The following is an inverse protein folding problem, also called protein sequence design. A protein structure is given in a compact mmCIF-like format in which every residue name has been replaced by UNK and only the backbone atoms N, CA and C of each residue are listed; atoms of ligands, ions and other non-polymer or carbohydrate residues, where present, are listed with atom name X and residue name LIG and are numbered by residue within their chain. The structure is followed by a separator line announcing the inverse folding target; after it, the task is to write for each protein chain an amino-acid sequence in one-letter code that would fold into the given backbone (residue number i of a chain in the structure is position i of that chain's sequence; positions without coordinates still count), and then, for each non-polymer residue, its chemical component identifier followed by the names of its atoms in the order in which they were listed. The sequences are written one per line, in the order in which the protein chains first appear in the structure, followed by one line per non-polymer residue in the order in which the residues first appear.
data_IF_293385464699
#
_entry.id   IF_293385464699
#
_cell.length_a   1.000
_cell.length_b   1.000
_cell.length_c   1.000
_cell.angle_alpha   90.00
_cell.angle_beta   90.00
_cell.angle_gamma   90.00
#
_symmetry.space_group_name_H-M   'P 1'
#
loop_
_entity.id
_entity.type
_entity.pdbx_description
1 polymer ?
#
# COMPACT_ATOMS: atom_id res chain seq x y z
N UNK A 1 3.77 -54.41 -0.17
CA UNK A 1 3.66 -53.34 -0.49
C UNK A 1 5.29 -52.92 -0.48
N UNK A 2 6.15 -53.32 -1.60
CA UNK A 2 7.54 -53.25 -2.15
C UNK A 2 7.91 -51.32 -1.73
N UNK A 3 8.83 -51.77 -1.69
CA UNK A 3 9.56 -50.21 -0.60
C UNK A 3 9.86 -49.45 -1.92
N UNK A 4 10.00 -49.93 -2.85
CA UNK A 4 10.09 -49.23 -4.31
C UNK A 4 8.61 -48.12 -4.56
N UNK A 5 7.83 -48.97 -3.76
CA UNK A 5 6.29 -47.95 -4.01
C UNK A 5 6.31 -47.27 -2.96
N UNK A 6 6.96 -47.21 -1.86
CA UNK A 6 6.90 -46.50 -0.55
C UNK A 6 7.85 -45.33 -0.39
N UNK A 7 9.24 -45.47 -1.20
CA UNK A 7 10.22 -44.35 -1.93
C UNK A 7 9.21 -43.45 -2.81
N UNK A 8 8.56 -44.52 -3.16
CA UNK A 8 8.12 -43.22 -4.84
C UNK A 8 6.87 -42.43 -3.94
N UNK A 9 6.11 -42.96 -3.40
CA UNK A 9 5.28 -42.48 -2.78
C UNK A 9 5.38 -41.07 -1.45
N UNK A 10 6.51 -41.28 -0.94
CA UNK A 10 7.10 -40.85 0.02
C UNK A 10 7.59 -39.18 -0.81
N UNK A 11 8.36 -39.61 -1.76
CA UNK A 11 9.07 -38.58 -2.88
C UNK A 11 8.14 -37.94 -3.29
N UNK A 12 6.70 -38.24 -3.92
CA UNK A 12 5.47 -37.83 -4.55
C UNK A 12 5.20 -36.96 -3.30
N UNK A 13 4.69 -37.13 -2.05
CA UNK A 13 3.80 -36.82 -1.16
C UNK A 13 5.27 -34.84 -0.55
N UNK A 14 6.11 -35.58 -0.65
CA UNK A 14 6.84 -34.47 -0.50
C UNK A 14 6.71 -33.14 -1.69
N UNK A 15 6.66 -33.70 -2.94
CA UNK A 15 6.41 -33.16 -3.96
C UNK A 15 5.47 -32.11 -4.12
N UNK A 16 4.01 -32.36 -3.62
CA UNK A 16 2.64 -31.97 -3.02
C UNK A 16 3.20 -30.82 -1.88
N UNK A 17 3.79 -30.73 -0.99
CA UNK A 17 4.01 -30.27 0.12
C UNK A 17 4.85 -28.50 -0.13
N UNK A 18 5.28 -28.84 -1.55
CA UNK A 18 6.65 -27.83 -1.52
C UNK A 18 5.57 -26.50 -2.25
N UNK A 19 4.76 -25.77 -2.55
CA UNK A 19 3.80 -24.99 -2.71
C UNK A 19 4.15 -24.03 -1.53
N UNK A 20 4.22 -23.00 -1.60
CA UNK A 20 4.62 -21.49 -0.76
C UNK A 20 3.83 -20.74 -1.69
N UNK A 21 3.05 -19.77 -1.11
CA UNK A 21 2.38 -18.73 -1.65
C UNK A 21 3.27 -17.52 -0.68
N UNK A 22 3.66 -16.22 -2.15
CA UNK A 22 3.63 -15.10 -1.42
C UNK A 22 2.69 -14.43 -0.83
N UNK A 23 2.99 -13.84 -0.34
CA UNK A 23 2.40 -12.78 0.89
C UNK A 23 2.14 -11.18 0.08
N UNK A 24 0.89 -10.81 0.10
CA UNK A 24 1.08 -9.30 -0.33
C UNK A 24 2.00 -8.30 0.07
N UNK A 25 2.28 -7.02 -0.22
CA UNK A 25 2.66 -5.91 -0.26
C UNK A 25 2.04 -5.27 0.23
N UNK A 26 2.99 -4.30 1.78
CA UNK A 26 2.12 -3.75 2.47
C UNK A 26 2.09 -1.94 1.70
N UNK A 27 1.07 -1.49 2.28
CA UNK A 27 0.72 -0.38 1.49
C UNK A 27 0.40 1.21 2.27
N UNK A 28 1.22 2.37 1.99
CA UNK A 28 1.35 3.17 2.68
C UNK A 28 0.93 4.76 2.33
N UNK A 29 -0.05 5.24 2.77
CA UNK A 29 -0.41 6.45 2.29
C UNK A 29 0.59 8.02 3.37
N UNK A 30 0.76 8.72 2.50
CA UNK A 30 1.28 9.99 3.26
C UNK A 30 0.66 11.15 2.54
N UNK A 31 0.23 11.90 3.41
CA UNK A 31 -0.88 12.92 3.21
C UNK A 31 -0.01 14.30 3.19
N UNK A 32 0.42 14.91 2.23
CA UNK A 32 1.40 15.98 1.95
C UNK A 32 0.12 17.79 2.17
N UNK A 33 1.29 18.28 2.27
CA UNK A 33 0.41 19.78 1.89
C UNK A 33 1.44 20.91 1.92
N UNK A 34 1.73 21.83 0.71
CA UNK A 34 2.90 22.67 0.98
C UNK A 34 2.75 23.79 2.09
N UNK A 35 1.36 24.25 2.02
CA UNK A 35 0.68 24.90 3.33
C UNK A 35 -0.84 23.85 3.38
N UNK A 36 -0.38 24.25 4.92
CA UNK A 36 -1.47 23.51 5.49
C UNK A 36 -2.72 23.80 5.25
N UNK A 37 -4.01 22.76 5.02
CA UNK A 37 -4.96 23.27 4.46
C UNK A 37 -5.89 24.05 6.02
N UNK A 38 -6.80 24.30 6.29
CA UNK A 38 -7.89 25.14 7.30
C UNK A 38 -8.45 23.67 7.34
N UNK A 39 -8.74 22.81 7.14
CA UNK A 39 -9.34 21.17 7.14
C UNK A 39 -8.87 20.23 6.32
N UNK A 40 -8.75 18.59 6.67
CA UNK A 40 -8.48 17.89 5.58
C UNK A 40 -9.54 16.50 6.76
N UNK A 41 -9.97 15.87 5.48
CA UNK A 41 -11.03 14.67 6.08
C UNK A 41 -10.50 13.71 4.71
N UNK A 42 -10.50 12.31 5.30
CA UNK A 42 -10.26 11.29 4.71
C UNK A 42 -11.26 9.78 5.51
N UNK A 43 -11.73 9.14 4.32
CA UNK A 43 -12.36 8.06 5.32
C UNK A 43 -11.57 7.02 5.26
N UNK A 44 -11.00 6.82 6.36
CA UNK A 44 -9.78 6.11 6.79
C UNK A 44 -10.07 5.34 8.14
N UNK A 45 -9.89 4.40 8.56
CA UNK A 45 -9.61 3.96 9.89
C UNK A 45 -8.56 3.49 10.17
N UNK A 46 -7.67 3.34 9.44
CA UNK A 46 -6.30 3.12 9.39
C UNK A 46 -5.64 4.43 9.67
N UNK A 47 -5.90 5.56 9.49
CA UNK A 47 -5.35 6.92 9.53
C UNK A 47 -6.07 7.27 10.65
N UNK A 48 -5.02 7.95 11.82
CA UNK A 48 -5.06 8.17 13.34
C UNK A 48 -6.27 10.00 13.11
N UNK A 49 -7.16 10.06 13.93
CA UNK A 49 -7.76 11.72 13.92
C UNK A 49 -6.73 13.00 14.07
N UNK A 50 -5.79 12.07 14.32
CA UNK A 50 -4.61 13.32 14.63
C UNK A 50 -3.58 13.15 13.94
N UNK A 51 -3.76 12.64 12.76
CA UNK A 51 -2.31 12.38 12.10
C UNK A 51 -1.66 13.73 11.69
N UNK A 52 -0.17 13.28 11.45
CA UNK A 52 0.65 14.27 11.29
C UNK A 52 1.04 14.36 9.36
N UNK A 53 1.58 15.40 8.77
CA UNK A 53 1.61 15.39 7.30
C UNK A 53 3.09 15.45 7.14
N UNK A 54 3.22 15.14 6.11
CA UNK A 54 4.26 14.61 5.37
C UNK A 54 5.03 12.52 6.15
N UNK A 55 3.98 12.35 7.01
CA UNK A 55 4.27 10.93 7.48
C UNK A 55 3.53 9.80 6.74
N UNK A 56 4.55 8.70 6.75
CA UNK A 56 3.63 7.21 5.91
C UNK A 56 2.84 6.58 7.43
N UNK A 57 1.40 6.30 6.87
CA UNK A 57 0.91 5.34 7.96
C UNK A 57 0.29 3.90 6.73
N UNK A 58 0.25 2.76 7.82
CA UNK A 58 -0.18 1.57 7.10
C UNK A 58 -1.43 1.66 6.63
N UNK A 59 -2.02 1.35 5.33
CA UNK A 59 -3.19 1.47 5.23
C UNK A 59 -3.87 0.16 4.24
N UNK A 60 -4.89 -0.08 4.54
CA UNK A 60 -5.28 -1.34 3.62
C UNK A 60 -5.66 -1.10 2.26
N UNK A 61 -5.76 -2.05 1.07
CA UNK A 61 -6.62 -1.70 0.09
C UNK A 61 -7.54 -1.51 -0.09
N UNK A 62 -8.21 -0.31 -0.90
CA UNK A 62 -9.63 0.44 -0.72
C UNK A 62 -9.57 1.45 -1.22
N UNK A 63 -11.27 2.41 -1.22
CA UNK A 63 -10.84 3.21 -1.90
C UNK A 63 -11.37 4.15 -0.73
N UNK A 64 -10.62 5.27 -0.75
CA UNK A 64 -10.85 6.54 0.52
C UNK A 64 -11.55 8.04 0.03
N UNK A 65 -12.56 8.45 -0.13
CA UNK A 65 -12.86 9.39 -0.32
C UNK A 65 -12.16 10.59 0.65
N UNK A 66 -11.98 11.56 0.31
CA UNK A 66 -11.27 12.41 0.63
C UNK A 66 -11.78 13.87 0.15
N UNK A 67 -11.58 14.88 1.74
CA UNK A 67 -12.10 16.17 1.00
C UNK A 67 -11.10 17.38 1.80
N UNK A 68 -11.11 18.37 1.18
CA UNK A 68 -10.12 19.56 2.38
C UNK A 68 -11.19 20.53 1.99
N UNK A 69 -10.51 21.79 3.24
CA UNK A 69 -10.62 23.32 2.75
C UNK A 69 -9.22 24.03 2.89
N UNK A 70 -8.88 24.33 1.34
CA UNK A 70 -6.97 24.89 1.85
C UNK A 70 -7.32 26.28 2.48
N UNK A 71 -5.84 26.58 2.69
CA UNK A 71 -5.60 27.52 3.52
C UNK A 71 -5.59 29.37 2.58
N UNK A 72 -6.40 29.22 1.56
CA UNK A 72 -7.11 30.08 1.16
C UNK A 72 -8.90 30.04 1.21
N UNK A 73 -8.97 29.06 1.99
CA UNK A 73 -10.27 28.89 2.24
C UNK A 73 -11.61 28.02 1.08
N UNK A 74 -11.15 27.95 0.45
CA UNK A 74 -11.45 27.03 -0.86
C UNK A 74 -11.96 25.53 -0.72
N UNK A 75 -13.30 25.09 -0.66
CA UNK A 75 -13.10 23.92 -0.40
C UNK A 75 -13.38 22.85 -1.70
N UNK A 76 -12.48 21.60 -1.73
CA UNK A 76 -12.03 20.75 -2.10
C UNK A 76 -12.77 19.44 -1.98
N UNK A 77 -13.22 18.89 -3.26
CA UNK A 77 -12.85 19.13 -4.53
C UNK A 77 -13.70 19.90 -5.45
N UNK A 78 -13.01 20.52 -5.89
CA UNK A 78 -14.00 21.23 -7.15
C UNK A 78 -14.64 20.10 -8.32
N UNK A 79 -15.32 20.80 -9.30
CA UNK A 79 -16.13 20.09 -10.08
C UNK A 79 -14.61 19.56 -11.05
N UNK A 80 -14.27 18.43 -11.61
CA UNK A 80 -13.43 17.78 -12.32
C UNK A 80 -12.13 17.36 -11.36
N UNK A 81 -12.02 17.68 -10.23
CA UNK A 81 -10.86 17.60 -9.00
C UNK A 81 -10.94 15.65 -8.47
N UNK A 82 -10.13 15.11 -8.06
CA UNK A 82 -10.14 13.60 -7.59
C UNK A 82 -10.74 13.86 -6.16
N UNK A 83 -11.47 13.57 -5.94
CA UNK A 83 -12.01 12.77 -4.30
C UNK A 83 -11.51 11.36 -3.90
N UNK A 84 -11.61 10.84 -4.72
CA UNK A 84 -11.47 9.06 -4.17
C UNK A 84 -9.78 8.96 -4.51
N UNK A 85 -9.31 8.11 -3.61
CA UNK A 85 -8.13 7.75 -3.71
C UNK A 85 -8.51 6.18 -3.80
N UNK A 86 -7.88 5.57 -4.73
CA UNK A 86 -7.84 3.94 -4.92
C UNK A 86 -6.38 3.75 -4.10
N UNK A 87 -6.40 2.73 -3.19
CA UNK A 87 -5.35 1.75 -2.92
C UNK A 87 -4.93 0.45 -3.08
N UNK A 88 -4.41 -0.07 -4.23
CA UNK A 88 -4.03 -1.27 -4.27
C UNK A 88 -2.64 -1.93 -4.02
N UNK A 89 -2.62 -3.29 -3.25
CA UNK A 89 -1.17 -3.74 -2.63
C UNK A 89 -0.71 -4.66 -4.03
N UNK A 90 0.40 -4.89 -4.39
CA UNK A 90 0.88 -5.61 -5.21
C UNK A 90 0.77 -6.78 -4.45
N UNK A 91 0.20 -8.12 -5.32
CA UNK A 91 0.04 -9.13 -5.30
C UNK A 91 1.36 -10.28 -5.10
N UNK A 92 1.80 -11.10 -4.07
CA UNK A 92 2.93 -12.05 -4.16
C UNK A 92 2.97 -12.73 -5.40
N UNK A 93 3.88 -13.94 -5.35
CA UNK A 93 3.59 -14.62 -6.80
C UNK A 93 3.60 -16.07 -6.00
N UNK A 94 2.55 -17.07 -6.54
CA UNK A 94 2.76 -18.29 -6.18
C UNK A 94 4.42 -19.34 -6.03
N UNK A 95 4.94 -20.16 -5.50
CA UNK A 95 5.81 -21.01 -5.71
C UNK A 95 5.63 -21.89 -6.33
N UNK A 96 6.10 -22.42 -7.19
CA UNK A 96 6.14 -23.93 -7.48
C UNK A 96 7.91 -24.89 -7.76
N UNK A 97 7.41 -25.63 -8.25
CA UNK A 97 8.58 -26.68 -8.08
C UNK A 97 9.91 -26.59 -8.52
N UNK A 98 10.19 -25.44 -9.45
CA UNK A 98 11.12 -24.89 -9.63
C UNK A 98 11.29 -23.65 -9.43
N UNK A 99 10.66 -22.52 -8.98
CA UNK A 99 10.41 -21.38 -8.33
C UNK A 99 10.30 -21.39 -6.77
N UNK A 100 11.00 -20.08 -6.13
CA UNK A 100 10.47 -19.54 -5.02
C UNK A 100 9.01 -18.82 -5.20
N UNK A 101 8.32 -18.99 -4.05
CA UNK A 101 7.52 -17.44 -4.01
C UNK A 101 8.24 -16.53 -4.03
N UNK A 102 7.40 -14.76 -4.45
CA UNK A 102 8.09 -13.99 -3.91
C UNK A 102 6.48 -13.58 -3.76
N UNK A 103 7.01 -12.33 -1.99
CA UNK A 103 6.09 -11.30 -1.58
C UNK A 103 5.92 -10.33 -2.88
N UNK A 104 4.67 -9.43 -2.49
CA UNK A 104 4.64 -8.56 -3.28
C UNK A 104 5.34 -7.28 -2.92
N UNK A 105 5.50 -6.09 -3.82
CA UNK A 105 6.75 -5.00 -3.35
C UNK A 105 5.48 -4.30 -2.63
N UNK A 106 5.97 -3.34 -1.38
CA UNK A 106 5.36 -2.35 -0.95
C UNK A 106 4.95 -0.91 -1.61
N UNK A 107 3.62 -0.66 -1.55
CA UNK A 107 3.42 0.16 -1.97
C UNK A 107 3.05 1.47 -1.48
N UNK A 108 3.50 2.73 -2.16
CA UNK A 108 3.77 4.18 -1.07
C UNK A 108 3.05 4.95 -2.20
N UNK A 109 2.42 5.78 -1.52
CA UNK A 109 1.22 6.29 -2.20
C UNK A 109 1.46 7.89 -1.15
N UNK A 110 1.61 9.20 -2.18
CA UNK A 110 1.40 10.64 -1.75
C UNK A 110 0.12 11.65 -2.54
N UNK A 111 -0.60 12.01 -1.62
CA UNK A 111 -1.69 12.50 -1.52
C UNK A 111 -1.38 14.22 -1.47
N UNK A 112 -0.94 14.73 -2.22
CA UNK A 112 -0.39 15.89 -2.00
C UNK A 112 -1.59 16.98 -2.28
N UNK A 113 -2.41 17.59 -1.29
CA UNK A 113 -3.23 18.41 -1.23
C UNK A 113 -2.79 19.97 -1.56
N UNK A 114 -3.32 20.21 -2.46
CA UNK A 114 -3.10 21.59 -3.44
C UNK A 114 -3.99 22.63 -3.46
N UNK A 115 -4.14 24.09 -3.62
CA UNK A 115 -4.98 25.03 -3.80
C UNK A 115 -5.77 24.49 -5.43
N UNK A 116 -4.92 24.23 -6.18
CA UNK A 116 -4.71 23.88 -7.46
C UNK A 116 -6.02 22.81 -7.69
N UNK A 117 -6.11 21.88 -6.88
CA UNK A 117 -6.85 20.61 -6.51
C UNK A 117 -5.78 19.40 -6.06
N UNK A 118 -5.84 18.52 -5.43
CA UNK A 118 -5.43 17.21 -5.26
C UNK A 118 -4.37 16.64 -6.08
N UNK A 119 -3.81 15.95 -6.24
CA UNK A 119 -2.96 15.28 -7.05
C UNK A 119 -2.31 13.76 -6.27
N UNK A 120 -2.47 12.64 -6.57
CA UNK A 120 -2.21 11.38 -6.44
C UNK A 120 -0.58 10.81 -7.28
N UNK A 121 0.67 10.35 -6.05
CA UNK A 121 1.44 9.89 -6.71
C UNK A 121 1.41 8.61 -6.03
N UNK A 122 2.12 7.53 -7.05
CA UNK A 122 2.74 6.10 -6.49
C UNK A 122 4.50 6.29 -6.79
N UNK A 123 4.63 5.65 -5.74
CA UNK A 123 6.80 5.94 -6.21
C UNK A 123 7.40 3.96 -5.56
N UNK A 124 8.11 4.27 -6.38
CA UNK A 124 8.37 2.48 -5.94
C UNK A 124 9.76 3.04 -5.09
N UNK A 125 10.05 3.72 -3.42
CA UNK A 125 10.67 4.46 -3.16
C UNK A 125 12.11 3.13 -2.85
N UNK A 126 12.55 2.96 -3.62
CA UNK A 126 14.26 1.87 -3.03
C UNK A 126 15.15 2.72 -2.92
N UNK A 127 14.24 4.00 -2.35
CA UNK A 127 15.38 5.25 -1.28
C UNK A 127 14.77 5.53 -0.07
N UNK A 128 14.26 4.85 0.95
CA UNK A 128 13.78 5.34 2.51
C UNK A 128 14.63 6.11 2.75
N UNK A 129 15.53 7.17 2.91
CA UNK A 129 15.71 7.98 3.75
C UNK A 129 16.08 7.33 5.23
N UNK A 130 17.38 6.96 5.33
CA UNK A 130 17.53 6.68 7.15
C UNK A 130 16.82 7.24 7.88
N UNK A 131 15.80 6.29 9.00
CA UNK A 131 15.81 7.14 9.99
C UNK A 131 16.77 7.86 10.77
N UNK A 132 16.98 9.46 10.95
CA UNK A 132 17.53 9.86 11.69
C UNK A 132 17.29 10.03 12.92
N UNK A 133 16.89 9.02 14.03
CA UNK A 133 16.68 8.76 15.39
C UNK A 133 17.35 10.09 15.68
N UNK A 134 16.96 11.23 16.20
CA UNK A 134 17.39 12.37 17.32
C UNK A 134 17.29 12.13 18.72
#
# INVERSE_FOLDING_TARGET
MSNFVKIFFAVTFMFLTSCSTGQEGDVFLRIRAVLEPNSFSINSNDIPSNFEYDVFYEIKPGYYDFEYIDHENIAHPQLGELSVLEATANTGTDGGIFNSASDGEDVYIDLILLSSGPIIETYNYFTIASTLNY
#
